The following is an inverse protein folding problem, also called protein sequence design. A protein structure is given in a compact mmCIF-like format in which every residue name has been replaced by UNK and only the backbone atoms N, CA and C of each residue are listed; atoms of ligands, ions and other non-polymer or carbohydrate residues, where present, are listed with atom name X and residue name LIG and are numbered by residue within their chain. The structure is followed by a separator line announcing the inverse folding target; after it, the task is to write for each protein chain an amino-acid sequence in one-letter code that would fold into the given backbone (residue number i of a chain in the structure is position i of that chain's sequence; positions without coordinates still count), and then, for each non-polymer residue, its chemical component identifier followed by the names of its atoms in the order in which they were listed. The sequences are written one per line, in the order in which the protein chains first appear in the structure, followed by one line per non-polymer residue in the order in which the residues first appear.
data_IF_507151941345
#
_entry.id   IF_507151941345
#
_cell.length_a   1.000
_cell.length_b   1.000
_cell.length_c   1.000
_cell.angle_alpha   90.00
_cell.angle_beta   90.00
_cell.angle_gamma   90.00
#
_symmetry.space_group_name_H-M   'P 1'
#
loop_
_entity.id
_entity.type
_entity.pdbx_description
1 polymer ?
#
# COMPACT_ATOMS: atom_id res chain seq x y z
N UNK A 1 26.90 -26.33 6.98
CA UNK A 1 26.54 -26.05 5.60
C UNK A 1 27.19 -24.45 5.63
N UNK A 2 27.75 -24.17 4.41
CA UNK A 2 27.81 -22.84 4.29
C UNK A 2 26.70 -22.20 3.66
N UNK A 3 26.49 -21.38 3.86
CA UNK A 3 25.18 -20.52 3.85
C UNK A 3 25.43 -18.72 3.66
N UNK A 4 24.66 -17.98 2.67
CA UNK A 4 25.23 -16.93 2.42
C UNK A 4 24.11 -15.76 3.30
N UNK A 5 24.32 -15.09 4.04
CA UNK A 5 23.08 -14.04 4.61
C UNK A 5 23.64 -12.43 4.33
N UNK A 6 23.27 -11.90 3.24
CA UNK A 6 23.28 -10.45 3.44
C UNK A 6 24.95 -10.10 2.68
N UNK A 7 25.34 -10.94 1.47
CA UNK A 7 26.79 -11.23 1.26
C UNK A 7 27.89 -11.62 2.20
N UNK A 8 27.45 -11.81 3.27
CA UNK A 8 28.88 -12.58 3.99
C UNK A 8 28.31 -14.26 4.54
N UNK A 9 29.41 -14.92 3.99
CA UNK A 9 29.05 -16.31 4.13
C UNK A 9 29.55 -16.93 5.65
N UNK A 10 28.43 -17.57 5.92
CA UNK A 10 28.24 -18.05 7.53
C UNK A 10 28.83 -19.55 7.18
N UNK A 11 29.69 -20.53 8.23
CA UNK A 11 29.56 -21.94 8.37
C UNK A 11 28.64 -21.99 9.52
N UNK A 12 27.50 -23.11 9.13
CA UNK A 12 26.86 -23.50 10.06
C UNK A 12 26.49 -24.75 10.21
N UNK A 13 26.47 -25.14 11.73
CA UNK A 13 26.36 -26.32 11.69
C UNK A 13 25.31 -26.72 13.01
N UNK A 14 25.14 -27.57 13.71
CA UNK A 14 24.35 -28.41 14.54
C UNK A 14 25.28 -27.94 15.68
N UNK A 15 26.74 -28.32 15.81
CA UNK A 15 27.65 -28.29 16.76
C UNK A 15 27.95 -26.88 16.90
N UNK A 16 27.69 -26.15 16.12
CA UNK A 16 28.34 -24.37 16.05
C UNK A 16 26.95 -24.29 16.70
N UNK A 17 25.65 -24.22 16.49
CA UNK A 17 24.24 -23.73 17.30
C UNK A 17 24.41 -24.34 18.58
N UNK A 18 24.09 -25.48 18.93
CA UNK A 18 24.59 -25.84 20.52
C UNK A 18 25.92 -25.56 21.42
N UNK A 19 27.11 -24.94 20.86
CA UNK A 19 28.19 -24.58 21.70
C UNK A 19 27.61 -22.86 21.39
N UNK A 20 27.00 -22.53 20.68
CA UNK A 20 26.58 -20.59 21.13
C UNK A 20 25.64 -20.77 21.79
N UNK A 21 24.81 -21.61 21.96
CA UNK A 21 23.29 -21.70 22.63
C UNK A 21 23.90 -21.96 24.33
N UNK A 22 24.86 -22.63 24.41
CA UNK A 22 25.59 -23.23 26.02
C UNK A 22 25.28 -21.76 26.66
N UNK A 23 24.74 -21.25 28.24
CA UNK A 23 24.93 -20.39 28.66
C UNK A 23 23.65 -19.32 28.69
N UNK A 24 23.17 -19.43 27.22
CA UNK A 24 21.69 -18.88 27.37
C UNK A 24 20.53 -19.48 27.63
N UNK A 25 19.47 -18.86 27.71
CA UNK A 25 18.16 -19.33 28.37
C UNK A 25 17.20 -19.08 27.14
N UNK A 26 16.27 -20.43 26.59
CA UNK A 26 15.14 -19.91 25.95
C UNK A 26 14.15 -18.53 26.13
N UNK A 27 14.27 -18.20 25.27
CA UNK A 27 13.12 -16.74 25.43
C UNK A 27 11.88 -17.60 25.21
N UNK A 28 10.43 -17.04 25.54
CA UNK A 28 9.26 -17.52 25.24
C UNK A 28 9.04 -17.78 23.67
N UNK A 29 8.78 -18.65 23.26
CA UNK A 29 8.10 -19.35 22.56
C UNK A 29 6.50 -18.84 21.92
N UNK A 30 6.84 -17.88 21.00
CA UNK A 30 5.37 -17.10 20.25
C UNK A 30 4.37 -18.34 19.41
N UNK A 31 5.28 -18.57 18.28
CA UNK A 31 4.89 -19.75 17.38
C UNK A 31 5.68 -20.39 17.02
N UNK A 32 6.66 -20.68 16.16
CA UNK A 32 7.66 -21.00 15.49
C UNK A 32 8.83 -21.42 16.93
N UNK A 33 9.32 -22.80 17.14
CA UNK A 33 10.40 -23.59 17.47
C UNK A 33 11.44 -24.18 16.93
N UNK A 34 12.26 -24.48 17.38
CA UNK A 34 13.45 -25.64 17.24
C UNK A 34 13.61 -26.21 18.34
N UNK A 35 14.16 -27.77 18.95
CA UNK A 35 14.26 -28.04 20.00
C UNK A 35 15.96 -28.54 19.61
N UNK A 36 17.11 -27.83 20.94
CA UNK A 36 17.86 -28.32 20.93
C UNK A 36 18.50 -28.96 22.39
N UNK A 37 19.24 -30.03 22.24
CA UNK A 37 19.25 -31.07 23.35
C UNK A 37 18.12 -31.00 24.33
N UNK A 38 16.59 -31.20 23.90
CA UNK A 38 15.51 -31.64 24.57
C UNK A 38 14.85 -30.22 24.87
N UNK A 39 15.13 -28.84 24.72
CA UNK A 39 14.95 -28.05 25.19
C UNK A 39 14.47 -26.96 23.96
N UNK A 40 13.07 -26.48 23.90
CA UNK A 40 12.37 -25.89 22.92
C UNK A 40 12.99 -24.21 23.01
N UNK A 41 13.31 -24.28 21.88
CA UNK A 41 14.21 -22.60 21.42
C UNK A 41 13.23 -21.46 20.70
N UNK A 42 13.02 -20.54 20.41
CA UNK A 42 12.47 -19.85 19.31
C UNK A 42 13.16 -19.91 18.25
N UNK A 43 12.75 -19.88 17.17
CA UNK A 43 14.11 -20.00 16.00
C UNK A 43 14.59 -18.93 15.63
N UNK A 44 13.96 -17.53 15.88
CA UNK A 44 14.71 -16.20 15.67
C UNK A 44 16.37 -16.02 16.46
N UNK A 45 15.71 -16.94 17.65
CA UNK A 45 16.76 -16.40 19.05
C UNK A 45 18.32 -17.55 18.81
N UNK A 46 17.63 -18.67 18.21
CA UNK A 46 18.70 -19.01 17.90
C UNK A 46 19.68 -19.15 16.65
N UNK A 47 19.10 -18.58 15.56
CA UNK A 47 19.35 -17.54 14.67
C UNK A 47 20.41 -16.85 15.44
N UNK A 48 20.04 -15.66 16.13
CA UNK A 48 20.27 -14.21 16.18
C UNK A 48 22.17 -14.89 17.08
N UNK A 49 21.60 -15.78 17.84
CA UNK A 49 23.08 -15.92 19.22
C UNK A 49 24.29 -16.94 17.91
N UNK A 50 23.58 -17.72 16.87
CA UNK A 50 24.53 -18.74 16.57
C UNK A 50 25.02 -17.70 15.38
N UNK A 51 24.79 -16.94 15.44
CA UNK A 51 25.09 -15.83 14.00
C UNK A 51 25.56 -14.41 14.08
N UNK A 52 25.26 -14.25 15.72
CA UNK A 52 25.61 -12.57 16.09
C UNK A 52 24.86 -11.59 15.44
N UNK A 53 24.08 -12.06 14.39
CA UNK A 53 23.13 -10.73 13.86
C UNK A 53 21.73 -10.51 14.33
N UNK A 54 21.15 -9.46 14.05
CA UNK A 54 19.97 -8.95 15.09
C UNK A 54 18.54 -9.82 14.34
N UNK A 55 18.05 -10.32 15.65
CA UNK A 55 16.77 -10.59 15.24
C UNK A 55 15.83 -10.52 13.80
N UNK A 56 16.02 -9.14 13.78
CA UNK A 56 15.01 -8.37 12.76
C UNK A 56 15.29 -9.16 11.45
N UNK A 57 16.60 -8.97 11.25
CA UNK A 57 17.31 -9.80 9.56
C UNK A 57 16.72 -11.18 9.58
N UNK A 58 15.80 -11.74 10.61
CA UNK A 58 15.34 -12.82 10.32
C UNK A 58 14.23 -13.36 9.81
N UNK A 59 13.61 -14.04 9.17
CA UNK A 59 11.94 -14.19 8.76
C UNK A 59 11.69 -15.60 9.75
N UNK A 60 10.94 -15.74 10.07
CA UNK A 60 10.83 -17.00 11.11
C UNK A 60 10.60 -18.33 10.22
N UNK A 61 10.10 -18.21 9.11
CA UNK A 61 9.70 -19.32 8.38
C UNK A 61 10.95 -19.92 7.89
N UNK A 62 11.71 -18.88 7.61
CA UNK A 62 13.13 -19.08 6.51
C UNK A 62 13.69 -19.75 7.52
N UNK A 63 13.83 -19.30 8.58
CA UNK A 63 14.84 -19.41 10.26
C UNK A 63 14.49 -21.18 10.63
N UNK A 64 13.10 -21.49 10.21
CA UNK A 64 12.65 -22.98 10.99
C UNK A 64 13.52 -23.91 9.98
N UNK A 65 12.56 -23.54 8.19
CA UNK A 65 13.82 -24.49 7.18
C UNK A 65 15.14 -24.56 7.13
N UNK A 66 15.79 -23.51 7.72
CA UNK A 66 17.45 -23.82 8.20
C UNK A 66 17.81 -24.90 9.05
N UNK A 67 17.09 -24.11 10.36
CA UNK A 67 17.35 -25.38 11.66
C UNK A 67 16.89 -27.08 10.81
N UNK A 68 16.12 -26.66 10.59
CA UNK A 68 15.17 -28.23 9.67
C UNK A 68 16.45 -29.14 8.72
N UNK A 69 17.03 -28.46 8.43
CA UNK A 69 17.81 -29.27 7.07
C UNK A 69 19.18 -29.15 8.03
N UNK A 70 19.16 -28.89 8.87
CA UNK A 70 20.60 -29.03 9.99
C UNK A 70 20.32 -30.06 10.92
N UNK A 71 18.73 -30.68 11.09
CA UNK A 71 18.82 -32.04 11.60
C UNK A 71 18.23 -31.78 12.81
N UNK A 72 17.72 -30.23 13.31
CA UNK A 72 16.91 -30.30 14.12
C UNK A 72 15.69 -30.06 14.35
N UNK A 73 14.81 -30.74 15.23
CA UNK A 73 13.48 -30.79 15.51
C UNK A 73 12.86 -29.22 15.42
N UNK A 74 12.00 -29.57 14.64
CA UNK A 74 11.26 -27.85 14.56
C UNK A 74 9.51 -27.98 14.56
N UNK A 75 8.77 -27.18 14.85
CA UNK A 75 7.59 -27.12 15.29
C UNK A 75 7.00 -25.76 15.00
N UNK A 76 5.34 -25.72 15.03
CA UNK A 76 4.67 -24.95 14.94
C UNK A 76 3.23 -24.81 15.90
N UNK A 77 3.40 -23.94 16.66
CA UNK A 77 1.91 -23.95 17.71
C UNK A 77 2.10 -23.81 19.24
N UNK A 78 1.09 -23.55 20.12
CA UNK A 78 0.79 -22.95 21.41
C UNK A 78 1.26 -24.20 22.00
N UNK A 79 2.35 -24.14 23.43
CA UNK A 79 2.80 -25.39 23.96
C UNK A 79 2.13 -25.18 25.08
N UNK A 80 1.40 -25.95 25.68
CA UNK A 80 0.54 -25.69 27.25
C UNK A 80 1.54 -26.49 28.23
N UNK A 81 1.68 -25.89 28.83
CA UNK A 81 1.84 -26.30 30.51
C UNK A 81 2.65 -25.54 31.37
N UNK A 82 2.22 -24.80 32.67
CA UNK A 82 2.78 -25.09 33.99
C UNK A 82 3.70 -23.60 34.36
N UNK A 83 2.35 -22.89 35.03
CA UNK A 83 2.64 -22.32 36.49
C UNK A 83 4.01 -21.32 36.90
N UNK A 84 4.07 -19.76 36.11
CA UNK A 84 4.13 -18.83 37.53
C UNK A 84 3.13 -17.46 36.83
N UNK A 85 2.36 -17.21 37.57
CA UNK A 85 1.57 -16.00 37.56
C UNK A 85 2.39 -14.64 37.28
N UNK A 86 3.18 -14.86 36.09
CA UNK A 86 3.40 -13.26 35.47
C UNK A 86 2.34 -13.16 34.58
N UNK A 87 1.82 -12.22 34.61
CA UNK A 87 1.19 -11.16 34.01
C UNK A 87 1.23 -11.72 32.38
N UNK A 88 0.90 -12.17 31.59
CA UNK A 88 0.73 -12.48 30.30
C UNK A 88 0.33 -11.23 29.78
N UNK A 89 1.68 -10.28 29.17
CA UNK A 89 1.22 -9.69 28.30
C UNK A 89 0.83 -9.95 27.08
N UNK A 90 0.10 -10.60 26.69
CA UNK A 90 -0.50 -10.53 25.57
C UNK A 90 -1.00 -8.97 25.70
N UNK A 91 -0.89 -8.44 24.47
CA UNK A 91 -1.36 -7.14 24.01
C UNK A 91 -2.56 -7.17 24.10
N UNK A 92 -3.32 -7.08 25.25
CA UNK A 92 -4.62 -6.61 25.62
C UNK A 92 -4.81 -5.91 24.55
N UNK A 93 -6.09 -5.83 23.52
CA UNK A 93 -6.54 -4.72 22.71
C UNK A 93 -6.92 -3.80 23.52
N UNK A 94 -5.86 -2.63 23.16
CA UNK A 94 -5.79 -1.73 23.38
C UNK A 94 -7.31 -1.02 23.42
N UNK A 95 -8.13 -0.45 24.67
CA UNK A 95 -9.28 -0.21 24.17
C UNK A 95 -9.24 1.48 23.46
N UNK A 96 -9.45 1.92 22.36
CA UNK A 96 -9.33 3.33 22.20
C UNK A 96 -10.41 4.05 22.91
N UNK A 97 -11.26 4.04 23.62
CA UNK A 97 -12.06 4.94 24.45
C UNK A 97 -11.13 4.80 25.61
N UNK A 98 -10.50 4.06 26.25
CA UNK A 98 -9.74 4.07 27.35
C UNK A 98 -8.39 5.38 27.48
N UNK A 99 -8.17 5.11 26.00
CA UNK A 99 -7.19 6.05 25.40
C UNK A 99 -7.35 7.77 26.17
N UNK A 100 -6.29 8.61 26.10
CA UNK A 100 -6.36 10.37 26.53
C UNK A 100 -6.43 10.86 25.38
N UNK A 101 -7.47 11.59 25.03
CA UNK A 101 -7.31 12.36 23.70
C UNK A 101 -6.37 13.52 24.13
N UNK A 102 -5.18 13.51 23.05
CA UNK A 102 -4.22 14.60 23.37
C UNK A 102 -4.57 15.53 22.64
N UNK A 103 -5.42 15.54 21.37
CA UNK A 103 -5.39 16.45 20.16
C UNK A 103 -6.54 16.66 19.51
N UNK A 104 -7.56 17.17 18.48
CA UNK A 104 -8.33 17.72 18.04
C UNK A 104 -7.87 18.19 16.11
N UNK A 105 -8.28 17.25 15.12
CA UNK A 105 -7.68 17.76 13.94
C UNK A 105 -8.81 18.15 13.34
N UNK A 106 -9.05 18.92 13.00
CA UNK A 106 -10.37 19.16 11.89
C UNK A 106 -9.65 19.85 11.06
N UNK A 107 -10.44 19.64 9.69
CA UNK A 107 -9.92 19.70 8.32
C UNK A 107 -10.72 20.54 7.12
N UNK A 108 -11.18 21.68 6.88
CA UNK A 108 -11.95 21.86 5.85
C UNK A 108 -11.44 21.85 4.82
N UNK A 109 -11.73 21.16 3.68
CA UNK A 109 -11.59 21.29 2.15
C UNK A 109 -12.26 21.82 1.14
N UNK A 110 -11.86 22.96 0.51
CA UNK A 110 -12.62 23.44 -0.30
C UNK A 110 -11.82 24.01 -1.73
N UNK A 111 -12.46 23.65 -2.77
CA UNK A 111 -12.43 23.71 -3.92
C UNK A 111 -13.23 23.98 -5.12
N UNK A 112 -12.99 24.67 -6.22
CA UNK A 112 -14.11 24.19 -7.77
C UNK A 112 -13.44 23.96 -8.28
N UNK A 113 -13.97 22.81 -9.02
CA UNK A 113 -13.98 22.54 -10.51
C UNK A 113 -13.91 23.06 -11.43
N UNK A 114 -12.79 23.52 -12.44
CA UNK A 114 -12.98 24.54 -13.26
C UNK A 114 -13.05 23.54 -14.51
N UNK A 115 -14.00 23.72 -16.14
CA UNK A 115 -13.96 22.58 -17.00
C UNK A 115 -12.59 23.00 -17.79
N UNK A 116 -11.77 22.31 -18.49
CA UNK A 116 -10.77 22.76 -19.50
C UNK A 116 -11.48 21.96 -20.84
N UNK A 117 -13.04 21.18 -20.96
CA UNK A 117 -13.28 20.88 -21.82
C UNK A 117 -12.91 19.22 -22.45
N UNK A 118 -13.29 18.72 -23.61
CA UNK A 118 -13.20 17.42 -23.70
C UNK A 118 -12.26 16.55 -24.05
N UNK A 119 -11.86 15.67 -23.48
CA UNK A 119 -11.08 14.54 -24.35
C UNK A 119 -11.30 13.83 -25.73
N UNK A 120 -11.00 14.35 -26.75
CA UNK A 120 -10.82 12.63 -27.97
C UNK A 120 -9.74 12.05 -28.28
N UNK A 121 -10.19 11.41 -29.38
CA UNK A 121 -9.31 11.11 -29.94
C UNK A 121 -8.61 11.77 -31.26
N UNK A 122 -7.61 11.59 -31.61
CA UNK A 122 -6.66 11.97 -32.80
C UNK A 122 -6.73 10.81 -33.59
N UNK A 123 -6.37 11.17 -34.64
CA UNK A 123 -5.84 10.26 -36.15
C UNK A 123 -5.53 8.65 -35.99
N UNK A 124 -4.73 8.90 -34.97
CA UNK A 124 -3.70 8.02 -34.79
C UNK A 124 -4.75 7.15 -33.30
N UNK A 125 -5.98 7.45 -32.97
CA UNK A 125 -6.47 6.87 -32.12
C UNK A 125 -6.18 7.24 -30.60
N UNK A 126 -5.38 8.11 -30.41
CA UNK A 126 -4.53 8.22 -29.06
C UNK A 126 -5.72 9.48 -28.30
N UNK A 127 -5.46 9.36 -27.24
CA UNK A 127 -6.33 10.38 -25.99
C UNK A 127 -5.71 11.61 -26.61
N UNK A 128 -6.02 12.47 -26.92
CA UNK A 128 -5.83 14.37 -27.07
C UNK A 128 -6.90 14.97 -26.16
N UNK A 129 -5.72 15.65 -25.16
CA UNK A 129 -6.06 16.72 -23.68
C UNK A 129 -6.37 18.05 -24.74
N UNK A 130 -7.49 18.55 -23.98
CA UNK A 130 -7.60 19.99 -24.11
C UNK A 130 -6.11 20.68 -23.40
N UNK A 131 -5.55 22.03 -23.07
CA UNK A 131 -4.52 22.42 -23.54
C UNK A 131 -4.40 22.71 -21.60
N UNK A 132 -3.60 22.31 -20.81
CA UNK A 132 -3.57 23.02 -19.46
C UNK A 132 -2.67 23.96 -19.12
N UNK A 133 -2.84 24.66 -17.69
CA UNK A 133 -1.72 25.52 -17.31
C UNK A 133 -0.74 24.36 -16.74
N UNK A 134 0.59 25.28 -16.54
CA UNK A 134 1.91 23.96 -15.81
C UNK A 134 1.67 24.71 -14.72
N UNK A 135 0.79 24.25 -13.65
CA UNK A 135 0.80 24.63 -11.94
C UNK A 135 0.24 23.13 -11.48
N UNK A 136 0.40 23.24 -10.22
CA UNK A 136 -0.06 21.79 -9.47
C UNK A 136 -1.39 21.84 -8.82
N UNK A 137 -2.67 20.45 -9.12
CA UNK A 137 -3.70 21.30 -8.13
C UNK A 137 -3.91 19.44 -8.86
N UNK A 138 -5.59 19.55 -8.80
CA UNK A 138 -6.45 18.36 -8.58
C UNK A 138 -6.61 18.36 -9.94
N UNK A 139 -7.13 17.21 -10.88
CA UNK A 139 -7.48 16.83 -12.29
C UNK A 139 -8.80 16.05 -12.30
N UNK A 140 -10.09 15.95 -12.95
CA UNK A 140 -10.82 15.03 -12.92
C UNK A 140 -11.00 14.77 -14.65
N UNK A 141 -11.52 13.08 -14.33
CA UNK A 141 -11.98 12.72 -15.92
C UNK A 141 -12.99 12.42 -15.99
N UNK A 142 -14.88 12.89 -16.31
CA UNK A 142 -15.81 12.56 -16.39
C UNK A 142 -16.27 12.08 -17.32
N UNK A 143 -16.89 10.46 -17.14
CA UNK A 143 -17.09 9.46 -18.65
C UNK A 143 -18.23 9.83 -18.86
N UNK A 144 -18.95 10.59 -18.04
CA UNK A 144 -20.70 10.54 -17.98
C UNK A 144 -21.58 9.40 -17.57
N UNK A 145 -22.95 9.59 -17.42
CA UNK A 145 -23.81 8.40 -17.43
C UNK A 145 -23.68 7.07 -18.61
N UNK A 146 -23.52 5.81 -17.75
CA UNK A 146 -24.32 5.02 -18.35
C UNK A 146 -25.32 4.56 -18.50
N UNK A 147 -25.73 3.73 -19.16
CA UNK A 147 -27.17 3.04 -19.47
C UNK A 147 -28.21 3.04 -17.72
N UNK A 148 -27.60 2.54 -16.91
CA UNK A 148 -28.27 2.08 -15.99
C UNK A 148 -28.50 3.77 -14.60
N UNK A 149 -27.40 4.94 -15.27
CA UNK A 149 -27.38 5.92 -14.33
C UNK A 149 -26.55 6.14 -13.93
N UNK A 150 -24.81 5.73 -14.25
CA UNK A 150 -24.11 5.34 -12.91
C UNK A 150 -23.38 6.07 -13.64
N UNK A 151 -22.84 7.35 -12.75
CA UNK A 151 -21.58 9.03 -13.14
C UNK A 151 -20.66 8.01 -13.01
N UNK A 152 -19.52 7.43 -13.80
CA UNK A 152 -17.71 7.69 -14.08
C UNK A 152 -17.13 8.24 -13.50
N UNK A 153 -16.12 8.72 -12.60
CA UNK A 153 -15.67 9.77 -12.24
C UNK A 153 -14.20 8.92 -12.00
N UNK A 154 -12.97 9.71 -12.97
CA UNK A 154 -11.78 9.81 -11.95
C UNK A 154 -11.10 10.67 -11.78
N UNK A 155 -10.43 10.95 -10.26
CA UNK A 155 -9.84 12.15 -9.98
C UNK A 155 -8.29 11.85 -9.76
N UNK A 156 -7.71 12.70 -9.63
CA UNK A 156 -6.11 12.47 -9.44
C UNK A 156 -5.44 13.87 -8.83
N UNK A 157 -4.52 14.04 -8.58
CA UNK A 157 -3.55 15.09 -8.74
C UNK A 157 -2.06 15.30 -9.10
N UNK A 158 -1.60 16.53 -9.49
CA UNK A 158 -0.03 16.54 -9.83
C UNK A 158 0.10 18.03 -9.38
N UNK A 159 2.20 17.91 -9.26
CA UNK A 159 2.75 18.94 -9.45
C UNK A 159 2.43 19.51 -10.68
N UNK A 160 1.83 19.48 -11.71
CA UNK A 160 1.76 19.63 -12.60
C UNK A 160 0.86 19.43 -13.76
N UNK A 161 -0.08 20.23 -13.87
CA UNK A 161 -1.44 19.42 -14.32
C UNK A 161 -1.00 19.42 -16.00
N UNK A 162 -0.46 20.24 -16.80
CA UNK A 162 0.06 20.64 -18.23
C UNK A 162 0.79 18.72 -18.62
N UNK A 163 2.03 18.18 -17.71
CA UNK A 163 2.36 17.02 -17.93
C UNK A 163 1.84 16.00 -17.88
N UNK A 164 0.77 16.14 -16.86
CA UNK A 164 0.10 15.07 -16.15
C UNK A 164 -0.85 14.49 -17.75
N UNK A 165 -1.38 14.65 -18.52
CA UNK A 165 -2.24 14.75 -19.40
C UNK A 165 -1.56 13.84 -20.42
N UNK A 166 -0.36 14.38 -20.48
CA UNK A 166 0.94 13.75 -21.80
C UNK A 166 1.58 12.53 -21.06
N UNK A 167 1.05 11.94 -19.95
CA UNK A 167 1.69 10.40 -18.98
C UNK A 167 0.30 9.63 -19.88
N UNK A 168 -0.74 9.82 -19.62
CA UNK A 168 -1.56 9.69 -19.63
C UNK A 168 -2.01 8.98 -21.39
N UNK A 169 -1.51 10.46 -22.34
CA UNK A 169 -1.84 10.20 -23.42
C UNK A 169 -0.73 8.86 -24.64
N UNK A 170 0.66 8.82 -23.59
CA UNK A 170 1.80 8.49 -24.50
C UNK A 170 1.88 6.76 -23.21
N UNK A 171 0.71 6.27 -22.32
CA UNK A 171 0.81 5.04 -21.54
C UNK A 171 0.55 3.49 -22.74
N UNK A 172 0.95 3.75 -24.00
CA UNK A 172 0.77 3.06 -25.07
C UNK A 172 1.29 1.23 -24.18
N UNK A 173 2.88 1.47 -24.18
CA UNK A 173 3.20 0.48 -24.18
C UNK A 173 3.30 -0.99 -22.27
N UNK A 174 3.74 -1.67 -22.57
CA UNK A 174 3.54 -2.86 -21.39
C UNK A 174 4.62 -2.21 -20.56
N UNK A 175 5.84 -2.04 -20.81
CA UNK A 175 7.36 -1.87 -20.34
C UNK A 175 7.55 -0.64 -19.51
N UNK A 176 6.18 -0.60 -18.59
CA UNK A 176 6.43 0.71 -17.98
C UNK A 176 6.20 0.21 -15.87
N UNK A 177 6.88 0.92 -15.10
CA UNK A 177 6.25 1.53 -13.88
C UNK A 177 4.96 2.10 -13.50
N UNK A 178 4.62 2.41 -14.66
CA UNK A 178 3.51 3.11 -14.52
C UNK A 178 1.76 2.95 -14.65
N UNK A 179 1.81 1.73 -13.64
CA UNK A 179 0.24 1.14 -13.94
C UNK A 179 -0.31 1.53 -14.44
N UNK A 180 -0.75 3.29 -13.55
CA UNK A 180 -2.12 3.42 -13.15
C UNK A 180 -2.59 4.11 -14.26
N UNK A 181 -1.53 4.66 -14.82
CA UNK A 181 -0.94 5.69 -16.39
C UNK A 181 -1.77 4.61 -17.53
N UNK A 182 -1.32 3.63 -17.37
CA UNK A 182 -1.26 3.14 -18.71
C UNK A 182 -3.55 2.18 -18.66
N UNK A 183 -3.71 1.72 -17.09
CA UNK A 183 -5.32 1.60 -16.87
C UNK A 183 -6.29 2.48 -17.55
N UNK A 184 -5.71 4.11 -16.95
CA UNK A 184 -6.62 5.00 -17.03
C UNK A 184 -6.43 5.68 -18.48
N UNK A 185 -5.49 5.17 -19.53
CA UNK A 185 -5.11 5.32 -20.70
C UNK A 185 -6.32 4.20 -21.93
N UNK A 186 -6.17 2.48 -21.16
CA UNK A 186 -6.88 1.82 -22.05
C UNK A 186 -8.73 2.56 -21.46
N UNK A 187 -8.90 3.09 -20.25
CA UNK A 187 -10.43 2.98 -19.71
C UNK A 187 -10.65 4.41 -20.93
N UNK A 188 -9.98 5.07 -20.89
CA UNK A 188 -10.13 6.56 -21.96
C UNK A 188 -10.02 6.41 -23.36
N UNK A 189 -9.51 4.99 -23.62
CA UNK A 189 -9.46 5.02 -25.33
C UNK A 189 -10.60 4.18 -25.80
N UNK A 190 -10.89 3.04 -24.53
CA UNK A 190 -11.94 2.29 -24.85
C UNK A 190 -13.23 2.79 -24.41
N UNK A 191 -13.40 4.29 -23.87
CA UNK A 191 -14.74 4.82 -23.77
C UNK A 191 -15.35 5.68 -25.18
N UNK A 192 -13.87 6.38 -25.23
CA UNK A 192 -14.35 7.24 -26.44
C UNK A 192 -14.10 6.67 -27.80
N UNK A 193 -13.81 5.41 -28.19
CA UNK A 193 -13.90 4.36 -29.36
C UNK A 193 -15.46 4.02 -29.36
N UNK A 194 -16.61 4.21 -28.30
CA UNK A 194 -17.85 3.82 -28.58
C UNK A 194 -18.52 5.22 -29.27
N UNK A 195 -18.09 6.30 -29.12
CA UNK A 195 -18.48 7.93 -29.14
C UNK A 195 -19.12 8.82 -28.36
N UNK A 196 -18.38 8.41 -26.93
CA UNK A 196 -18.92 8.81 -25.82
C UNK A 196 -17.53 9.72 -25.57
N UNK A 197 -18.58 11.41 -24.76
CA UNK A 197 -17.65 12.18 -24.48
C UNK A 197 -17.03 11.95 -23.35
N UNK A 198 -15.75 12.69 -23.00
CA UNK A 198 -14.75 12.55 -21.83
C UNK A 198 -14.87 13.72 -21.04
N UNK A 199 -15.05 14.55 -20.03
CA UNK A 199 -14.92 15.53 -19.76
C UNK A 199 -13.64 15.82 -18.92
N UNK A 200 -13.29 16.79 -19.34
CA UNK A 200 -11.51 17.11 -18.51
C UNK A 200 -11.79 18.52 -17.71
N UNK A 201 -11.64 18.42 -16.24
CA UNK A 201 -11.77 19.59 -15.35
C UNK A 201 -10.75 18.96 -14.57
N UNK A 202 -10.66 20.77 -13.86
CA UNK A 202 -8.85 20.92 -13.31
C UNK A 202 -9.75 21.63 -11.58
N UNK A 203 -8.68 21.02 -11.18
CA UNK A 203 -8.66 22.40 -9.68
C UNK A 203 -6.92 22.80 -9.19
N UNK A 204 -6.89 23.96 -9.78
CA UNK A 204 -5.41 24.68 -9.43
C UNK A 204 -5.58 25.19 -7.86
N UNK A 205 -6.78 25.94 -7.33
CA UNK A 205 -6.92 26.27 -6.27
C UNK A 205 -7.68 25.68 -5.12
N UNK A 206 -7.11 25.10 -4.00
CA UNK A 206 -8.13 24.80 -3.08
C UNK A 206 -7.33 25.76 -1.92
N UNK A 207 -8.61 25.46 -1.29
CA UNK A 207 -8.37 26.25 0.85
C UNK A 207 -8.57 25.35 1.28
N UNK A 208 -7.71 25.50 2.49
CA UNK A 208 -7.81 24.54 4.13
C UNK A 208 -8.17 25.28 4.89
N UNK A 209 -9.45 24.87 5.62
CA UNK A 209 -9.83 25.48 6.87
C UNK A 209 -10.36 27.33 6.55
N UNK A 210 -11.10 27.24 5.06
CA UNK A 210 -11.56 28.52 4.86
C UNK A 210 -10.66 29.72 5.27
N UNK A 211 -9.52 29.45 4.93
CA UNK A 211 -8.67 30.45 4.80
C UNK A 211 -7.64 30.89 3.11
N UNK A 212 -6.54 31.52 3.28
CA UNK A 212 -6.51 31.34 1.89
C UNK A 212 -5.91 30.05 1.04
N UNK A 213 -5.59 30.96 -0.21
CA UNK A 213 -5.07 29.23 -1.10
C UNK A 213 -4.18 28.71 -0.30
N UNK A 214 -4.26 27.13 -0.54
CA UNK A 214 -2.99 26.35 0.34
C UNK A 214 -2.21 25.79 -0.97
N UNK A 215 -0.87 26.06 -0.50
CA UNK A 215 0.46 25.67 -1.50
C UNK A 215 -0.01 23.96 -2.58
N UNK A 216 -0.29 23.76 -3.27
CA UNK A 216 -0.22 22.35 -3.78
C UNK A 216 0.93 22.13 -4.05
N UNK A 217 2.21 22.66 -4.48
CA UNK A 217 2.99 22.14 -4.24
C UNK A 217 3.51 20.91 -2.93
N UNK A 218 3.21 21.11 -1.45
CA UNK A 218 3.10 20.19 -0.52
C UNK A 218 2.22 18.86 -1.42
N UNK A 219 2.21 18.02 -1.50
CA UNK A 219 1.83 16.71 -1.79
C UNK A 219 0.79 16.57 -0.72
N UNK A 220 1.34 16.71 0.75
CA UNK A 220 0.14 16.45 1.70
C UNK A 220 -1.19 17.06 1.38
N UNK A 221 -1.12 18.66 0.92
CA UNK A 221 -1.85 19.32 0.30
C UNK A 221 -3.08 18.62 -0.52
N UNK A 222 -2.52 18.15 -1.75
CA UNK A 222 -2.84 17.85 -2.98
C UNK A 222 -3.68 16.44 -2.62
N UNK A 223 -2.77 15.69 -1.79
CA UNK A 223 -3.22 14.28 -1.65
C UNK A 223 -4.80 14.27 -0.63
N UNK A 224 -4.73 15.24 0.51
CA UNK A 224 -5.75 15.49 1.22
C UNK A 224 -6.96 15.93 0.53
N UNK A 225 -7.19 16.84 -0.55
CA UNK A 225 -7.69 17.43 -1.17
C UNK A 225 -8.35 16.44 -2.37
N UNK A 226 -7.04 15.57 -2.80
CA UNK A 226 -7.76 14.27 -4.15
C UNK A 226 -8.53 13.89 -3.36
N UNK A 227 -8.07 13.30 -1.39
CA UNK A 227 -9.26 12.00 -1.24
C UNK A 227 -10.39 12.64 -0.42
N UNK A 228 -10.32 14.19 -0.23
CA UNK A 228 -11.63 14.61 -0.33
C UNK A 228 -12.58 14.05 -1.78
N UNK A 229 -11.95 15.11 -2.86
CA UNK A 229 -12.68 14.60 -3.54
C UNK A 229 -13.37 13.31 -4.09
N UNK A 230 -11.90 12.42 -4.16
CA UNK A 230 -12.88 10.98 -4.07
C UNK A 230 -13.91 10.65 -3.27
N UNK A 231 -13.69 10.84 -1.64
CA UNK A 231 -14.46 10.04 -0.66
C UNK A 231 -16.23 11.36 -1.24
N UNK A 232 -15.95 11.89 -1.26
CA UNK A 232 -17.82 12.88 -1.57
C UNK A 232 -18.13 12.44 -3.05
N UNK A 233 -17.09 11.94 -4.40
CA UNK A 233 -17.67 11.07 -5.48
C UNK A 233 -18.03 9.68 -5.34
N UNK A 234 -17.63 9.00 -3.88
CA UNK A 234 -17.62 7.57 -3.40
C UNK A 234 -18.96 7.72 -2.68
N UNK A 235 -19.06 8.17 -1.98
CA UNK A 235 -20.27 8.84 -1.16
C UNK A 235 -22.01 9.31 -1.70
N UNK A 236 -21.70 9.57 -3.02
CA UNK A 236 -22.81 9.70 -3.78
C UNK A 236 -23.02 9.26 -4.49
N UNK A 237 -24.57 9.30 -4.33
CA UNK A 237 -25.81 7.76 -5.28
C UNK A 237 -25.07 7.76 -6.99
N UNK A 238 -25.20 6.56 -7.17
CA UNK A 238 -24.60 6.21 -8.69
C UNK A 238 -23.78 6.96 -8.93
N UNK A 239 -22.53 7.05 -8.43
CA UNK A 239 -21.37 7.03 -8.65
C UNK A 239 -20.01 6.32 -8.64
N UNK A 240 -19.50 5.76 -9.74
CA UNK A 240 -18.23 5.02 -9.52
C UNK A 240 -17.06 5.74 -9.61
N UNK A 241 -16.25 5.42 -8.77
CA UNK A 241 -14.90 6.28 -9.07
C UNK A 241 -13.61 4.81 -9.36
N UNK A 242 -13.12 5.44 -10.56
CA UNK A 242 -12.78 4.68 -11.28
C UNK A 242 -10.59 4.47 -10.36
N UNK A 243 -10.66 5.19 -9.54
CA UNK A 243 -9.82 5.23 -8.50
C UNK A 243 -9.41 4.17 -7.61
N UNK A 244 -10.56 3.48 -7.07
CA UNK A 244 -10.98 2.40 -6.23
C UNK A 244 -10.73 0.75 -6.39
N UNK A 245 -11.04 0.58 -8.28
CA UNK A 245 -11.36 -0.42 -8.64
C UNK A 245 -9.96 -1.60 -8.77
N UNK A 246 -8.56 -1.04 -8.21
CA UNK A 246 -7.84 -2.09 -7.94
C UNK A 246 -7.78 -2.76 -6.06
N UNK A 247 -7.79 -1.77 -5.37
CA UNK A 247 -7.72 -2.07 -3.94
C UNK A 247 -8.82 -2.73 -3.18
N UNK A 248 -9.67 -2.59 -3.82
CA UNK A 248 -11.27 -3.96 -3.47
C UNK A 248 -10.78 -5.14 -4.63
N UNK A 249 -9.74 -5.63 -4.42
CA UNK A 249 -9.67 -6.49 -5.31
C UNK A 249 -11.04 -7.30 -5.72
N UNK A 250 -10.84 -8.30 -6.92
CA UNK A 250 -12.54 -9.29 -7.24
C UNK A 250 -12.33 -9.75 -6.01
N UNK A 251 -13.48 -10.06 -5.48
CA UNK A 251 -13.79 -11.62 -4.60
C UNK A 251 -13.19 -12.65 -4.92
N UNK A 252 -11.83 -13.10 -4.42
CA UNK A 252 -11.24 -14.30 -4.13
C UNK A 252 -12.49 -15.25 -4.67
N UNK A 253 -12.64 -15.37 -6.39
CA UNK A 253 -13.08 -16.50 -6.60
C UNK A 253 -13.00 -17.91 -6.11
N UNK A 254 -13.78 -18.69 -5.09
CA UNK A 254 -13.47 -19.34 -4.39
C UNK A 254 -13.53 -20.81 -5.49
N UNK A 255 -11.93 -21.23 -5.37
CA UNK A 255 -11.86 -22.57 -6.36
C UNK A 255 -11.06 -23.51 -4.65
#
# INVERSE_FOLDING_TARGET
MQFTLAGRSFEFTADIVRRKLAGHVPESIQEHWVEVDGVRWPVKQVMAIATGLERRRFQSQSSRRLLERLGFSVGQGKALTSASPRSGSGRARVDPAALQVLEYVDVQVTFQWLKAGPITLDAEGLPKFPRLPRVPGLYRFDFGRDDDGVHTLYIGESVNLARRASNYRNAKTDQSRQRTSRRIHKEIVKHLQTGASIEFAIAPHVTMHGGEDTDLRLKSARCLAESAAVLIAQTTPSTRVLNIDVDLGEPDAVK
#
